data_IF_073396181018
#
_entry.id   IF_073396181018
#
_cell.length_a   1.000
_cell.length_b   1.000
_cell.length_c   1.000
_cell.angle_alpha   90.00
_cell.angle_beta   90.00
_cell.angle_gamma   90.00
#
_symmetry.space_group_name_H-M   'P 1'
#
loop_
_entity.id
_entity.type
_entity.pdbx_description
1 polymer ?
#
# COMPACT_ATOMS: atom_id res chain seq x y z
N UNK A 1 -29.58 16.48 6.16
CA UNK A 1 -28.96 15.78 4.48
C UNK A 1 -27.48 15.61 4.61
N UNK A 2 -26.71 15.43 5.21
CA UNK A 2 -25.15 15.91 4.56
C UNK A 2 -24.40 15.12 4.06
N UNK A 3 -24.76 16.53 2.55
CA UNK A 3 -23.30 16.00 1.62
C UNK A 3 -21.85 16.34 2.17
N UNK A 4 -21.04 15.60 2.25
CA UNK A 4 -19.46 16.04 2.27
C UNK A 4 -19.28 16.40 0.73
N UNK A 5 -18.53 17.55 0.59
CA UNK A 5 -17.86 17.80 -0.75
C UNK A 5 -16.73 16.82 -0.85
N UNK A 6 -17.11 15.85 -1.83
CA UNK A 6 -16.14 15.25 -2.41
C UNK A 6 -14.96 16.11 -2.94
N UNK A 7 -13.74 15.94 -2.39
CA UNK A 7 -12.02 16.75 -2.55
C UNK A 7 -12.05 16.60 -4.48
N UNK A 8 -12.23 17.00 -4.69
CA UNK A 8 -11.58 17.99 -6.49
C UNK A 8 -10.39 17.86 -6.34
N UNK A 9 -9.52 16.54 -6.82
CA UNK A 9 -8.33 17.12 -7.07
C UNK A 9 -8.14 16.91 -8.60
N UNK A 10 -7.59 18.33 -8.68
CA UNK A 10 -7.06 19.30 -9.90
C UNK A 10 -5.43 18.74 -9.51
N UNK A 11 -5.33 18.22 -11.25
CA UNK A 11 -4.52 18.31 -11.73
C UNK A 11 -2.84 18.86 -11.50
N UNK A 12 -1.66 18.64 -10.72
CA UNK A 12 -0.11 18.47 -11.11
C UNK A 12 0.55 18.09 -10.33
N UNK A 13 1.47 17.25 -10.94
CA UNK A 13 2.48 16.43 -9.87
C UNK A 13 2.52 15.55 -8.94
N UNK A 14 2.49 13.81 -8.88
CA UNK A 14 2.72 12.69 -8.00
C UNK A 14 1.19 12.77 -7.47
N UNK A 15 0.71 11.68 -7.22
CA UNK A 15 -0.15 10.79 -6.85
C UNK A 15 -0.45 10.97 -5.43
N UNK A 16 -1.23 11.50 -5.06
CA UNK A 16 -1.05 11.06 -3.05
C UNK A 16 -0.87 9.95 -2.65
N UNK A 17 -0.37 9.93 -1.53
CA UNK A 17 0.01 8.69 -1.28
C UNK A 17 -0.79 8.00 -0.22
N UNK A 18 -1.70 7.17 -0.58
CA UNK A 18 -2.70 6.62 0.26
C UNK A 18 -2.54 6.18 1.62
N UNK A 19 -3.23 5.93 2.09
CA UNK A 19 -3.22 4.90 3.43
C UNK A 19 -2.84 3.66 3.33
N UNK A 20 -2.78 2.57 4.07
CA UNK A 20 -2.61 1.56 3.68
C UNK A 20 -2.98 0.46 3.56
N UNK A 21 -4.28 0.76 3.98
CA UNK A 21 -5.30 0.38 3.53
C UNK A 21 -5.87 0.07 1.76
N UNK A 22 -5.93 1.48 1.66
CA UNK A 22 -6.55 1.87 0.32
C UNK A 22 -5.25 1.24 -0.46
N UNK A 23 -4.10 1.52 -0.50
CA UNK A 23 -2.96 0.98 -1.11
C UNK A 23 -2.86 -0.92 -1.29
N UNK A 24 -3.63 -1.59 -0.39
CA UNK A 24 -3.38 -2.93 -0.19
C UNK A 24 -4.56 -3.59 -1.01
N UNK A 25 -6.33 -2.72 -0.91
CA UNK A 25 -7.40 -2.91 -1.56
C UNK A 25 -6.67 -2.60 -3.39
N UNK A 26 -6.27 -1.58 -3.66
CA UNK A 26 -5.56 -1.07 -4.98
C UNK A 26 -5.22 -2.68 -5.58
N UNK A 27 -3.91 -3.28 -5.04
CA UNK A 27 -3.55 -4.42 -5.02
C UNK A 27 -3.93 -5.79 -5.15
N UNK A 28 -4.69 -5.98 -4.71
CA UNK A 28 -5.69 -6.91 -4.55
C UNK A 28 -6.71 -6.84 -5.60
N UNK A 29 -7.11 -5.22 -6.31
CA UNK A 29 -8.16 -5.00 -7.46
C UNK A 29 -7.12 -5.45 -9.09
N UNK A 30 -5.77 -5.08 -8.59
CA UNK A 30 -5.27 -5.59 -9.38
C UNK A 30 -4.73 -6.91 -10.12
N UNK A 31 -4.65 -7.64 -9.00
CA UNK A 31 -3.84 -8.58 -8.95
C UNK A 31 -4.47 -10.26 -8.40
N UNK A 32 -5.85 -10.00 -7.75
CA UNK A 32 -7.29 -11.02 -7.43
C UNK A 32 -7.40 -10.46 -5.73
N UNK A 33 -8.58 -10.99 -5.77
CA UNK A 33 -9.30 -10.46 -4.11
C UNK A 33 -8.64 -11.01 -3.35
N UNK A 34 -7.93 -10.46 -2.08
CA UNK A 34 -7.57 -11.14 -0.85
C UNK A 34 -5.83 -11.38 -0.82
N UNK A 35 -5.19 -11.13 -1.70
CA UNK A 35 -3.74 -11.19 -2.17
C UNK A 35 -2.55 -10.40 -1.19
N UNK A 36 -3.41 -9.12 -0.87
CA UNK A 36 -2.71 -8.38 0.12
C UNK A 36 -2.90 -7.77 0.97
N UNK A 37 -4.21 -7.67 1.00
CA UNK A 37 -5.43 -6.81 2.41
C UNK A 37 -5.49 -8.01 3.32
N UNK A 38 -4.88 -9.01 3.39
CA UNK A 38 -4.82 -10.29 4.27
C UNK A 38 -3.58 -10.16 5.05
N UNK A 39 -2.80 -9.11 4.60
CA UNK A 39 -1.41 -8.60 5.86
C UNK A 39 -1.68 -7.32 6.47
N UNK A 40 -3.11 -6.68 6.22
CA UNK A 40 -3.36 -5.38 6.59
C UNK A 40 -3.23 -5.30 7.96
N UNK A 41 -3.99 -6.27 8.87
CA UNK A 41 -3.51 -6.04 10.20
C UNK A 41 -1.94 -6.14 10.78
N UNK A 42 -1.41 -6.93 9.93
CA UNK A 42 0.48 -6.81 10.65
C UNK A 42 1.05 -5.75 9.85
N UNK A 43 0.60 -5.03 8.80
CA UNK A 43 0.66 -3.39 8.61
C UNK A 43 0.43 -2.60 9.84
N UNK A 44 -0.46 -2.41 10.23
CA UNK A 44 -1.18 -1.82 10.87
C UNK A 44 -0.57 -1.69 12.32
N UNK A 45 -0.49 -2.91 12.97
CA UNK A 45 0.01 -3.48 14.60
C UNK A 45 1.64 -3.34 14.41
N UNK A 46 2.17 -3.43 13.55
CA UNK A 46 3.60 -2.60 13.52
C UNK A 46 3.83 -1.11 12.88
N UNK A 47 2.75 -0.49 12.64
CA UNK A 47 2.97 0.94 12.09
C UNK A 47 3.52 1.13 11.10
N UNK A 48 3.57 0.63 9.94
CA UNK A 48 4.26 0.37 8.50
C UNK A 48 3.15 1.22 7.85
N UNK A 49 3.62 2.26 6.96
CA UNK A 49 3.08 3.36 6.18
C UNK A 49 3.23 2.42 4.65
N UNK A 50 3.06 3.31 3.86
CA UNK A 50 3.33 3.10 2.50
C UNK A 50 4.62 3.38 2.26
N UNK A 51 5.22 4.47 2.35
CA UNK A 51 6.72 4.43 1.89
C UNK A 51 7.76 3.70 2.66
N UNK A 52 7.58 3.15 3.69
CA UNK A 52 8.45 2.30 4.30
C UNK A 52 8.41 0.91 3.89
N UNK A 53 7.18 1.26 3.26
CA UNK A 53 7.64 -0.76 1.83
C UNK A 53 8.92 -0.73 1.39
N UNK A 54 9.28 0.48 0.95
CA UNK A 54 10.32 0.79 -0.28
C UNK A 54 11.63 0.20 0.71
N UNK A 55 11.77 0.27 1.67
CA UNK A 55 12.90 -0.07 2.78
C UNK A 55 13.06 -1.06 3.44
N UNK A 56 11.91 -1.58 3.24
CA UNK A 56 11.75 -3.00 3.91
C UNK A 56 12.65 -4.13 3.48
N UNK A 57 13.63 -5.07 4.39
CA UNK A 57 14.22 -5.94 4.00
C UNK A 57 13.54 -7.25 3.84
N UNK A 58 13.85 -8.39 3.34
CA UNK A 58 13.49 -9.82 3.04
C UNK A 58 12.78 -10.29 4.77
N UNK A 59 13.27 -10.18 5.73
CA UNK A 59 13.17 -10.80 7.25
C UNK A 59 12.25 -9.77 7.62
N UNK A 60 12.32 -8.25 7.25
CA UNK A 60 10.79 -7.25 7.43
C UNK A 60 9.85 -8.00 7.34
N UNK A 61 9.90 -8.43 5.62
CA UNK A 61 8.54 -9.08 5.01
C UNK A 61 8.15 -10.30 5.90
N UNK A 62 9.10 -11.04 6.11
CA UNK A 62 8.75 -12.68 6.83
C UNK A 62 8.23 -12.11 7.92
N UNK A 63 8.40 -11.03 9.12
CA UNK A 63 7.53 -10.91 9.97
C UNK A 63 6.63 -10.05 9.39
N UNK A 64 6.01 -9.43 8.35
CA UNK A 64 4.56 -9.54 8.11
C UNK A 64 4.11 -10.83 7.76
N UNK A 65 4.53 -11.70 7.74
CA UNK A 65 3.67 -12.89 7.42
C UNK A 65 4.19 -13.36 5.76
N UNK A 66 4.85 -12.61 4.80
CA UNK A 66 4.83 -12.28 3.46
C UNK A 66 6.42 -13.06 2.88
N UNK A 67 6.06 -14.28 2.88
CA UNK A 67 7.04 -15.18 2.34
C UNK A 67 7.65 -15.46 0.33
N UNK A 68 5.62 -14.48 0.08
CA UNK A 68 6.03 -15.50 -1.17
C UNK A 68 6.69 -13.94 -1.99
N UNK A 69 8.19 -14.42 -2.66
CA UNK A 69 8.70 -13.36 -3.72
C UNK A 69 8.00 -12.55 -4.25
N UNK A 70 6.91 -13.15 -5.25
CA UNK A 70 5.53 -12.67 -6.23
C UNK A 70 5.31 -11.07 -5.64
N UNK A 71 4.61 -11.12 -3.95
CA UNK A 71 4.32 -10.27 -3.46
C UNK A 71 4.92 -9.25 -3.06
N UNK A 72 6.06 -9.81 -2.64
CA UNK A 72 7.34 -9.00 -1.99
C UNK A 72 7.22 -7.78 -3.60
N UNK A 73 7.84 -8.39 -4.16
CA UNK A 73 7.79 -7.65 -5.94
C UNK A 73 6.80 -6.69 -6.38
N UNK A 74 5.57 -7.49 -6.26
CA UNK A 74 4.42 -6.15 -6.06
C UNK A 74 4.54 -5.05 -5.33
N UNK A 75 4.44 -5.37 -4.36
CA UNK A 75 4.49 -4.13 -3.36
C UNK A 75 5.66 -3.05 -3.26
N UNK A 76 6.81 -3.47 -3.32
CA UNK A 76 7.96 -3.11 -3.82
C UNK A 76 7.77 -1.96 -5.29
N UNK A 77 7.44 -2.77 -5.94
CA UNK A 77 6.88 -2.24 -7.77
C UNK A 77 6.24 -0.81 -7.49
N UNK A 78 4.66 -1.37 -6.44
CA UNK A 78 3.96 -0.14 -6.58
C UNK A 78 4.01 0.69 -5.90
N UNK A 79 4.93 0.68 -4.37
CA UNK A 79 4.91 1.77 -3.77
C UNK A 79 6.20 2.65 -4.69
N UNK A 80 7.02 2.49 -5.86
CA UNK A 80 7.69 3.02 -6.42
C UNK A 80 6.94 4.18 -7.39
N UNK A 81 5.88 4.03 -7.57
CA UNK A 81 5.01 5.40 -7.93
C UNK A 81 4.50 6.55 -6.90
N UNK A 82 4.69 6.10 -5.63
CA UNK A 82 4.78 7.34 -4.82
C UNK A 82 5.56 8.06 -4.75
N UNK A 83 6.13 9.24 -4.66
CA UNK A 83 7.45 10.40 -4.03
C UNK A 83 7.34 10.56 -2.68
N UNK A 84 7.92 11.05 -2.03
CA UNK A 84 7.87 12.10 -1.38
C UNK A 84 8.20 13.73 -2.08
N UNK A 85 6.88 14.20 -2.08
CA UNK A 85 6.91 15.19 -2.78
C UNK A 85 7.78 16.09 -2.27
#
# INVERSE_FOLDING_TARGET
MTSQPSTIFLLSGSKPIPIIQEFLENLDNMYGSQKFTCFLEKFVSKSIDVLDIRILNDSDFEKLGISSIGAKTKLVRKVKNYSLS
#
